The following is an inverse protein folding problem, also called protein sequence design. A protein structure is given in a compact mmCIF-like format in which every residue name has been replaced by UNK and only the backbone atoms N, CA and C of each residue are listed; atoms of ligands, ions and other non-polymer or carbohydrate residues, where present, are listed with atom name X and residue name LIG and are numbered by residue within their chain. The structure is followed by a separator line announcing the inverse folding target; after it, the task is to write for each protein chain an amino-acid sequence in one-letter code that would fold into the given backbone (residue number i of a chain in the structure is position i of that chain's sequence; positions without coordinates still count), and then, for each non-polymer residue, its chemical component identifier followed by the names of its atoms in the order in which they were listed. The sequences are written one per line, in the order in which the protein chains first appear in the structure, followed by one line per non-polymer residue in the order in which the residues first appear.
data_IF_074509927145
#
_entry.id   IF_074509927145
#
_cell.length_a   1.000
_cell.length_b   1.000
_cell.length_c   1.000
_cell.angle_alpha   90.00
_cell.angle_beta   90.00
_cell.angle_gamma   90.00
#
_symmetry.space_group_name_H-M   'P 1'
#
loop_
_entity.id
_entity.type
_entity.pdbx_description
1 polymer ?
#
# COMPACT_ATOMS: atom_id res chain seq x y z
N UNK A 1 12.98 2.25 -11.02
CA UNK A 1 13.13 1.69 -10.19
C UNK A 1 14.00 1.46 -9.52
N UNK A 2 15.24 1.49 -9.60
CA UNK A 2 16.35 1.65 -8.35
C UNK A 2 16.85 2.36 -8.15
N UNK A 3 15.73 3.85 -8.14
CA UNK A 3 15.49 5.02 -7.68
C UNK A 3 14.75 4.92 -5.90
N UNK A 4 13.77 3.57 -5.84
CA UNK A 4 12.98 3.26 -4.68
C UNK A 4 13.76 2.66 -3.82
N UNK A 5 15.28 1.88 -4.54
CA UNK A 5 16.02 1.45 -3.44
C UNK A 5 17.27 2.69 -3.03
N UNK A 6 16.88 3.77 -3.15
CA UNK A 6 18.35 5.09 -3.01
C UNK A 6 18.23 4.60 -1.57
N UNK A 7 19.44 5.32 -1.24
CA UNK A 7 19.90 5.62 0.06
C UNK A 7 19.45 7.13 0.98
N UNK A 8 18.85 7.92 -0.29
CA UNK A 8 18.04 9.00 -0.06
C UNK A 8 16.34 9.14 -0.29
N UNK A 9 15.58 9.21 1.12
CA UNK A 9 14.50 9.25 0.65
C UNK A 9 14.01 10.04 0.25
N UNK A 10 14.50 11.50 -0.73
CA UNK A 10 14.17 12.58 -1.36
C UNK A 10 13.68 11.23 -2.97
N UNK A 11 14.76 10.94 -3.00
CA UNK A 11 14.82 10.09 -4.30
C UNK A 11 14.08 9.12 -4.26
N UNK A 12 13.64 8.21 -3.24
CA UNK A 12 12.59 7.36 -2.99
C UNK A 12 11.29 7.92 -3.01
N UNK A 13 11.05 8.76 -2.37
CA UNK A 13 9.81 9.42 -2.77
C UNK A 13 9.41 9.91 -3.97
N UNK A 14 10.23 10.63 -4.57
CA UNK A 14 9.63 11.05 -5.91
C UNK A 14 9.96 9.60 -7.02
N UNK A 15 10.20 8.58 -6.71
CA UNK A 15 10.16 7.70 -7.54
C UNK A 15 8.87 6.90 -6.95
N UNK A 16 8.57 6.92 -5.80
CA UNK A 16 7.15 6.16 -5.47
C UNK A 16 6.25 6.90 -6.12
N UNK A 17 6.38 8.10 -5.88
CA UNK A 17 5.42 9.51 -6.51
C UNK A 17 4.85 9.05 -8.27
N UNK A 18 6.14 8.86 -8.83
CA UNK A 18 6.24 8.71 -9.83
C UNK A 18 5.45 7.52 -10.60
N UNK A 19 6.06 6.27 -9.78
CA UNK A 19 5.47 5.31 -9.85
C UNK A 19 3.52 5.54 -9.70
N UNK A 20 3.24 6.12 -8.30
CA UNK A 20 1.83 6.01 -8.39
C UNK A 20 1.39 6.49 -9.39
N UNK A 21 1.96 7.64 -9.95
CA UNK A 21 1.01 7.74 -11.18
C UNK A 21 1.12 7.44 -12.24
N UNK A 22 2.05 6.85 -12.70
CA UNK A 22 1.93 5.58 -13.70
C UNK A 22 1.13 4.35 -13.37
N UNK A 23 0.76 3.95 -12.21
CA UNK A 23 -0.13 3.24 -11.83
C UNK A 23 -1.40 3.76 -12.55
N UNK A 24 -1.58 4.80 -11.74
CA UNK A 24 -2.95 5.59 -11.56
C UNK A 24 -3.43 5.69 -12.91
N UNK A 25 -2.39 5.87 -14.22
CA UNK A 25 -2.85 6.28 -15.36
C UNK A 25 -2.91 4.50 -16.38
N UNK A 26 -2.23 3.69 -15.50
CA UNK A 26 -2.01 2.55 -16.61
C UNK A 26 -2.56 1.57 -16.25
N UNK A 27 -2.56 0.48 -16.98
CA UNK A 27 -3.26 -0.64 -16.88
C UNK A 27 -2.28 -1.81 -17.53
N UNK A 28 -2.83 -3.16 -17.64
CA UNK A 28 -2.17 -4.59 -18.25
C UNK A 28 -1.34 -4.18 -19.60
N UNK A 29 -2.76 -3.57 -20.47
CA UNK A 29 -1.51 -3.53 -21.72
C UNK A 29 -0.35 -2.63 -21.71
N UNK A 30 -0.69 -1.52 -21.07
CA UNK A 30 0.54 -0.36 -21.27
C UNK A 30 2.14 -0.71 -20.03
N UNK A 31 1.58 -1.55 -19.13
CA UNK A 31 2.37 -2.23 -17.89
C UNK A 31 2.50 -3.45 -18.50
N UNK A 32 2.82 -4.76 -19.49
CA UNK A 32 2.93 -5.71 -19.62
C UNK A 32 4.17 -5.96 -18.60
N UNK A 33 5.56 -5.58 -19.02
CA UNK A 33 6.95 -6.05 -18.34
C UNK A 33 6.91 -5.51 -17.13
N UNK A 34 6.25 -4.82 -16.19
CA UNK A 34 6.30 -4.18 -14.80
C UNK A 34 6.79 -5.20 -13.84
N UNK A 35 7.87 -4.66 -13.13
CA UNK A 35 8.77 -5.48 -12.29
C UNK A 35 7.81 -5.96 -11.16
N UNK A 36 6.82 -6.27 -10.83
CA UNK A 36 6.15 -6.42 -9.69
C UNK A 36 6.31 -6.27 -8.32
N UNK A 37 7.23 -7.74 -8.74
CA UNK A 37 7.93 -8.38 -7.30
C UNK A 37 8.92 -7.81 -7.11
N UNK A 38 9.42 -6.87 -7.53
CA UNK A 38 10.44 -6.14 -7.04
C UNK A 38 10.17 -5.01 -6.59
N UNK A 39 8.93 -4.19 -7.05
CA UNK A 39 8.36 -3.06 -6.96
C UNK A 39 7.73 -3.39 -5.13
N UNK A 40 6.92 -4.74 -5.21
CA UNK A 40 6.42 -4.63 -3.89
C UNK A 40 7.29 -4.88 -2.59
N UNK A 41 8.39 -5.52 -3.32
CA UNK A 41 9.73 -5.54 -1.94
C UNK A 41 9.93 -3.95 -1.47
N UNK A 42 9.95 -3.01 -2.79
CA UNK A 42 11.01 -1.51 -2.38
C UNK A 42 9.68 -1.47 -1.28
N UNK A 43 8.37 -1.68 -2.00
CA UNK A 43 7.18 -0.87 -1.42
C UNK A 43 6.75 -1.48 0.36
N UNK A 44 7.13 -2.73 0.29
CA UNK A 44 7.69 -2.77 1.77
C UNK A 44 8.26 -2.53 2.74
N UNK A 45 9.88 -2.38 1.91
CA UNK A 45 10.53 -1.54 2.89
C UNK A 45 10.37 -0.11 3.13
N UNK A 46 9.64 1.03 2.07
CA UNK A 46 9.20 1.95 1.94
C UNK A 46 8.31 2.14 3.14
N UNK A 47 7.13 1.40 3.02
CA UNK A 47 5.98 1.24 4.31
C UNK A 47 6.55 1.22 6.17
N UNK A 48 7.92 0.60 6.11
CA UNK A 48 8.37 0.77 7.33
C UNK A 48 9.25 1.57 7.87
N UNK A 49 9.07 2.96 7.02
CA UNK A 49 10.35 3.92 7.60
C UNK A 49 8.85 4.94 8.06
N UNK A 50 9.21 4.51 9.70
CA UNK A 50 8.39 5.04 10.32
C UNK A 50 8.15 7.00 11.07
N UNK A 51 9.16 6.93 10.52
CA UNK A 51 9.50 8.07 10.67
C UNK A 51 9.38 9.49 9.66
N UNK A 52 8.70 8.63 8.15
CA UNK A 52 8.41 9.57 6.95
C UNK A 52 7.17 9.03 6.74
N UNK A 53 5.97 9.89 7.49
CA UNK A 53 4.87 8.88 6.78
C UNK A 53 4.39 9.90 5.39
N UNK A 54 5.00 10.60 5.03
CA UNK A 54 4.58 10.92 3.46
C UNK A 54 4.91 9.32 2.49
N UNK A 55 6.25 8.83 2.65
CA UNK A 55 6.93 8.08 2.00
C UNK A 55 5.69 6.71 2.31
N UNK A 56 5.63 6.64 3.50
CA UNK A 56 4.59 5.41 3.78
C UNK A 56 3.02 5.43 3.32
N UNK A 57 2.56 6.90 3.04
CA UNK A 57 1.81 7.10 2.65
C UNK A 57 1.38 7.26 0.99
N UNK A 58 2.54 7.34 0.63
CA UNK A 58 2.92 7.01 -0.78
C UNK A 58 3.40 5.52 -1.30
N UNK A 59 3.90 4.83 -0.53
CA UNK A 59 4.11 3.21 -0.49
C UNK A 59 2.60 2.39 -0.86
N UNK A 60 1.50 2.64 0.08
CA UNK A 60 0.38 2.42 0.28
C UNK A 60 -0.67 2.43 -0.98
N UNK A 61 -0.45 3.97 -1.38
CA UNK A 61 -1.31 4.15 -2.57
C UNK A 61 -0.26 3.84 -3.89
N UNK A 62 0.80 3.41 -4.47
CA UNK A 62 1.59 2.22 -5.19
C UNK A 62 0.68 1.09 -4.91
N UNK A 63 1.10 0.41 -3.67
CA UNK A 63 -0.10 -0.66 -3.42
C UNK A 63 -1.10 -1.16 -3.88
N UNK A 64 -2.22 -0.04 -3.78
CA UNK A 64 -3.47 -0.10 -4.18
C UNK A 64 -3.92 0.33 -5.72
N UNK A 65 -3.03 1.34 -6.51
CA UNK A 65 -2.86 1.57 -7.69
C UNK A 65 -2.10 0.07 -8.69
N UNK A 66 -1.80 -0.55 -7.81
CA UNK A 66 -0.75 -1.37 -8.77
C UNK A 66 -2.16 -2.52 -8.80
N UNK A 67 -2.95 -2.86 -7.81
CA UNK A 67 -3.93 -3.73 -7.87
C UNK A 67 -5.33 -3.12 -8.72
N UNK A 68 -5.55 -2.13 -8.99
CA UNK A 68 -6.70 -1.46 -9.88
C UNK A 68 -5.77 -2.01 -11.35
N UNK A 69 -4.64 -1.44 -11.37
CA UNK A 69 -4.19 -0.87 -13.08
C UNK A 69 -3.74 -2.88 -13.37
N UNK A 70 -3.46 -3.63 -12.25
CA UNK A 70 -3.08 -4.88 -12.32
C UNK A 70 -3.18 -5.76 -11.84
N UNK A 71 -4.27 -6.61 -12.23
CA UNK A 71 -5.22 -7.81 -11.75
C UNK A 71 -3.84 -9.17 -11.26
N UNK A 72 -2.77 -8.93 -12.01
CA UNK A 72 -2.29 -10.20 -12.17
C UNK A 72 -0.88 -10.07 -11.21
N UNK A 73 -1.11 -8.77 -10.59
CA UNK A 73 -0.02 -8.43 -9.21
C UNK A 73 -0.96 -9.46 -7.76
N UNK A 74 -1.89 -9.28 -8.15
CA UNK A 74 -2.52 -9.84 -6.66
C UNK A 74 -1.78 -11.05 -5.87
N UNK A 75 -0.93 -11.86 -6.37
CA UNK A 75 -0.16 -12.97 -5.81
C UNK A 75 0.70 -12.49 -5.20
N UNK A 76 1.50 -11.83 -5.22
CA UNK A 76 2.58 -10.88 -4.95
C UNK A 76 2.59 -9.71 -4.07
N UNK A 77 1.07 -9.25 -4.51
CA UNK A 77 0.82 -7.52 -3.50
C UNK A 77 0.30 -8.40 -2.02
N UNK A 78 -0.08 -9.33 -1.96
CA UNK A 78 -0.84 -10.31 -0.99
C UNK A 78 0.73 -10.38 -0.08
N UNK A 79 1.98 -10.37 -0.26
CA UNK A 79 2.75 -10.14 0.54
C UNK A 79 3.04 -8.73 1.82
N UNK A 80 1.95 -7.93 1.50
CA UNK A 80 1.71 -7.41 2.17
C UNK A 80 1.11 -6.76 3.00
N UNK A 81 0.40 -7.82 3.13
CA UNK A 81 -1.03 -7.65 4.04
C UNK A 81 -0.27 -7.24 5.64
N UNK A 82 0.39 -8.51 6.01
CA UNK A 82 0.85 -8.04 7.41
C UNK A 82 1.37 -6.63 7.72
N UNK A 83 2.24 -5.71 6.91
CA UNK A 83 2.82 -5.03 6.99
C UNK A 83 1.46 -3.70 7.23
N UNK A 84 0.30 -3.95 6.03
CA UNK A 84 -0.94 -2.61 5.66
C UNK A 84 -1.22 -3.03 7.67
N UNK A 85 -1.95 -4.21 8.07
CA UNK A 85 -2.05 -4.88 9.12
C UNK A 85 -1.57 -4.27 10.41
N UNK A 86 -0.15 -4.08 9.98
CA UNK A 86 0.63 -3.31 11.59
C UNK A 86 0.24 -2.27 11.69
N UNK A 87 0.33 -0.90 10.18
CA UNK A 87 -0.37 0.20 10.42
C UNK A 87 -1.84 0.62 10.74
N UNK A 88 -2.83 -0.60 10.63
CA UNK A 88 -3.81 -0.17 11.52
C UNK A 88 -4.19 -0.86 12.80
N UNK A 89 -2.77 -1.55 13.49
CA UNK A 89 -3.04 -2.00 14.78
C UNK A 89 -2.21 -0.23 16.16
N UNK A 90 -1.48 -0.16 15.13
CA UNK A 90 -0.20 1.18 15.53
C UNK A 90 -0.79 2.56 14.43
N UNK A 91 -1.91 3.19 14.93
CA UNK A 91 -2.24 4.07 13.87
C UNK A 91 -1.26 5.06 14.43
N UNK A 92 -0.23 6.10 13.24
CA UNK A 92 0.65 6.93 14.08
C UNK A 92 0.35 8.31 12.85
N UNK A 93 -0.28 8.02 12.16
CA UNK A 93 -0.94 8.78 10.81
C UNK A 93 -2.58 8.50 10.24
N UNK A 94 -3.14 8.67 10.11
CA UNK A 94 -4.66 8.78 10.08
C UNK A 94 -4.65 8.67 8.27
N UNK A 95 -3.87 9.46 7.76
CA UNK A 95 -3.92 9.18 6.57
C UNK A 95 -3.51 7.93 5.81
N UNK A 96 -1.95 7.56 6.09
CA UNK A 96 -1.60 6.11 6.39
C UNK A 96 -2.61 4.92 6.59
N UNK A 97 -3.39 5.13 7.51
CA UNK A 97 -3.91 4.04 7.98
C UNK A 97 -5.14 4.04 6.86
N UNK A 98 -6.13 4.78 6.65
CA UNK A 98 -6.86 5.13 5.88
C UNK A 98 -6.51 4.24 4.62
N UNK A 99 -5.17 4.84 3.63
CA UNK A 99 -4.88 4.14 2.75
C UNK A 99 -4.52 2.70 2.64
N UNK A 100 -3.92 2.53 3.85
CA UNK A 100 -4.10 0.69 4.04
C UNK A 100 -4.80 0.29 3.88
N UNK A 101 -5.79 0.50 4.58
CA UNK A 101 -7.25 0.21 4.75
C UNK A 101 -7.93 -0.03 3.66
N UNK A 102 -7.82 1.26 2.82
CA UNK A 102 -8.42 0.75 1.04
C UNK A 102 -7.88 -0.23 0.66
N UNK A 103 -6.45 -0.11 0.63
CA UNK A 103 -5.41 -1.24 -0.47
C UNK A 103 -6.02 -2.77 0.32
N UNK A 104 -6.37 -3.00 1.41
CA UNK A 104 -6.91 -3.94 1.73
C UNK A 104 -8.10 -4.51 1.76
N UNK A 105 -9.22 -3.80 1.33
CA UNK A 105 -10.61 -3.82 0.94
C UNK A 105 -10.28 -4.37 -0.39
N UNK A 106 -9.14 -4.00 -1.38
CA UNK A 106 -9.39 -4.01 -2.95
C UNK A 106 -9.08 -5.42 -2.69
N UNK A 107 -7.54 -5.52 -2.08
CA UNK A 107 -7.20 -7.66 -1.98
C UNK A 107 -8.07 -8.05 -1.32
N UNK A 108 -9.04 -8.00 -0.39
CA UNK A 108 -10.18 -9.04 -0.12
C UNK A 108 -11.29 -8.98 -0.95
N UNK A 109 -11.52 -8.01 -1.75
CA UNK A 109 -13.04 -7.87 -2.55
C UNK A 109 -12.52 -9.05 -3.94
N UNK A 110 -10.67 -8.82 -4.18
CA UNK A 110 -10.59 -9.57 -5.51
C UNK A 110 -10.40 -11.34 -4.85
N UNK A 111 -10.09 -11.76 -3.35
CA UNK A 111 -9.60 -12.80 -3.08
C UNK A 111 -10.68 -13.27 -2.00
N UNK A 112 -12.00 -12.78 -2.06
CA UNK A 112 -13.20 -13.80 -2.08
C UNK A 112 -12.97 -14.19 -0.56
N UNK A 113 -12.94 -13.52 0.37
CA UNK A 113 -13.63 -13.53 2.09
C UNK A 113 -12.44 -13.57 2.96
N UNK A 114 -11.30 -14.36 2.62
CA UNK A 114 -10.19 -14.34 3.99
C UNK A 114 -9.50 -13.29 4.65
N UNK A 115 -9.71 -11.87 3.92
CA UNK A 115 -8.87 -10.58 4.63
C UNK A 115 -10.22 -9.99 5.49
N UNK A 116 -11.21 -10.11 4.91
CA UNK A 116 -12.68 -9.07 5.48
C UNK A 116 -12.50 -8.91 6.92
N UNK A 117 -12.73 -10.19 7.48
CA UNK A 117 -12.68 -10.65 8.99
C UNK A 117 -11.84 -10.09 10.05
N UNK A 118 -10.48 -9.98 9.26
CA UNK A 118 -9.67 -8.72 10.35
C UNK A 118 -9.46 -7.15 10.04
N UNK A 119 -10.39 -7.03 8.62
CA UNK A 119 -10.90 -5.35 8.47
C UNK A 119 -12.25 -4.77 8.98
N UNK A 120 -13.10 -5.42 9.13
CA UNK A 120 -14.74 -5.07 9.96
C UNK A 120 -14.36 -4.60 11.37
N UNK A 121 -13.53 -5.60 11.86
CA UNK A 121 -13.30 -5.68 13.33
C UNK A 121 -11.93 -4.31 13.99
N UNK A 122 -11.41 -3.76 13.38
CA UNK A 122 -10.52 -2.77 13.26
C UNK A 122 -11.42 -1.40 12.68
N UNK A 123 -12.28 -1.24 11.76
CA UNK A 123 -12.70 -0.17 11.53
C UNK A 123 -13.87 0.27 12.60
N UNK A 124 -14.32 -0.76 13.07
CA UNK A 124 -15.88 -0.80 14.18
C UNK A 124 -15.31 -0.52 15.79
N UNK A 125 -13.48 -0.86 15.95
CA UNK A 125 -13.67 -0.65 16.79
C UNK A 125 -12.56 1.17 17.06
N UNK A 126 -11.77 0.93 15.70
CA UNK A 126 -10.66 2.20 15.96
C UNK A 126 -11.41 3.71 15.51
N UNK A 127 -12.67 3.74 14.32
CA UNK A 127 -12.98 4.72 14.46
C UNK A 127 -13.98 5.40 15.19
N UNK A 128 -14.47 4.58 16.77
CA UNK A 128 -14.97 4.52 17.37
C UNK A 128 -13.92 5.33 18.33
N UNK A 129 -12.74 5.31 18.82
CA UNK A 129 -11.46 5.73 19.39
C UNK A 129 -10.67 7.09 19.00
N UNK A 130 -10.89 7.08 17.71
CA UNK A 130 -10.68 8.68 17.08
C UNK A 130 -11.66 9.20 16.94
N UNK A 131 -12.93 9.00 17.63
CA UNK A 131 -13.69 10.26 17.36
C UNK A 131 -14.29 10.55 18.97
N UNK A 132 -13.37 10.10 20.27
CA UNK A 132 -13.69 9.63 21.53
C UNK A 132 -12.67 10.67 22.09
N UNK A 133 -11.37 10.85 21.35
CA UNK A 133 -10.05 11.63 21.87
C UNK A 133 -9.84 12.66 21.35
#
# INVERSE_FOLDING_TARGET
MERLRSTNELSQLDAATELADMLLLGNEESLPNLPIKDIVHALIILLQKEHNFVLMLTAARCISNMLEALPRALPVVIDTVPHLLEKLKRIECIDVAEQSLMALEVMSKRNGKNIMSAVSFLYTGAYLLSVII
#
